data_IF_719512109276
#
_entry.id   IF_719512109276
#
_cell.length_a   1.000
_cell.length_b   1.000
_cell.length_c   1.000
_cell.angle_alpha   90.00
_cell.angle_beta   90.00
_cell.angle_gamma   90.00
#
_symmetry.space_group_name_H-M   'P 1'
#
loop_
_entity.id
_entity.type
_entity.pdbx_description
1 polymer ?
#
# COMPACT_ATOMS: atom_id res chain seq x y z
N UNK A 1 -24.83 31.02 10.47
CA UNK A 1 -23.75 30.88 10.83
C UNK A 1 -23.53 29.27 10.50
N UNK A 2 -24.41 27.78 10.96
CA UNK A 2 -23.98 26.88 11.01
C UNK A 2 -23.85 26.06 9.83
N UNK A 3 -23.96 27.33 8.61
CA UNK A 3 -24.07 26.22 7.33
C UNK A 3 -22.33 26.26 6.60
N UNK A 4 -21.96 27.35 6.94
CA UNK A 4 -20.51 27.52 6.73
C UNK A 4 -19.34 26.56 7.21
N UNK A 5 -19.86 26.28 8.36
CA UNK A 5 -19.03 25.12 9.30
C UNK A 5 -18.57 23.71 8.38
N UNK A 6 -19.79 23.76 8.11
CA UNK A 6 -19.51 22.27 7.76
C UNK A 6 -19.19 21.75 5.96
N UNK A 7 -19.02 22.72 5.33
CA UNK A 7 -18.37 23.06 4.73
C UNK A 7 -16.67 23.20 4.33
N UNK A 8 -16.32 23.44 5.17
CA UNK A 8 -14.63 23.76 5.75
C UNK A 8 -14.39 22.44 6.07
N UNK A 9 -15.30 21.23 7.09
CA UNK A 9 -14.97 19.80 6.67
C UNK A 9 -14.75 19.14 5.90
N UNK A 10 -15.68 19.11 4.86
CA UNK A 10 -15.87 18.24 3.87
C UNK A 10 -14.74 18.90 2.59
N UNK A 11 -14.19 20.10 2.77
CA UNK A 11 -13.04 20.59 1.89
C UNK A 11 -11.44 19.91 2.37
N UNK A 12 -11.43 19.74 3.58
CA UNK A 12 -10.30 18.79 4.09
C UNK A 12 -10.07 17.11 3.44
N UNK A 13 -10.99 16.83 2.68
CA UNK A 13 -10.91 15.86 1.88
C UNK A 13 -10.43 16.00 0.49
N UNK A 14 -9.10 15.71 0.18
CA UNK A 14 -7.83 16.28 -0.83
C UNK A 14 -7.77 14.72 -1.67
N UNK A 15 -8.37 14.43 -2.72
CA UNK A 15 -8.07 13.12 -3.29
C UNK A 15 -6.31 12.83 -3.54
N UNK A 16 -5.67 14.02 -3.96
CA UNK A 16 -4.19 14.23 -3.52
C UNK A 16 -3.74 13.98 -2.75
N UNK A 17 -4.58 13.94 -1.28
CA UNK A 17 -3.96 13.59 -0.07
C UNK A 17 -4.10 11.91 0.19
N UNK A 18 -5.23 11.19 -0.60
CA UNK A 18 -5.27 9.83 -0.92
C UNK A 18 -4.25 9.16 -1.89
N UNK A 19 -4.24 9.67 -3.11
CA UNK A 19 -3.19 9.28 -3.61
C UNK A 19 -1.43 9.27 -3.40
N UNK A 20 -1.27 9.83 -2.39
CA UNK A 20 0.07 10.20 -2.10
C UNK A 20 -0.25 8.78 -0.86
N UNK A 21 -1.00 8.97 0.01
CA UNK A 21 -1.17 7.35 0.63
C UNK A 21 -1.58 6.50 0.20
N UNK A 22 -1.67 6.19 -1.24
CA UNK A 22 -2.07 4.65 -1.38
C UNK A 22 -0.61 4.64 -1.98
N UNK A 23 0.29 5.85 -2.86
CA UNK A 23 1.72 5.26 -3.31
C UNK A 23 2.34 4.76 -2.52
N UNK A 24 2.58 5.68 -1.47
CA UNK A 24 3.33 4.78 -0.08
C UNK A 24 2.77 3.53 0.27
N UNK A 25 1.69 3.16 0.69
CA UNK A 25 1.22 2.15 0.62
C UNK A 25 1.67 0.62 -0.31
N UNK A 26 1.75 1.14 -1.57
CA UNK A 26 2.01 0.38 -2.65
C UNK A 26 3.71 0.17 -2.68
N UNK A 27 4.54 1.31 -2.14
CA UNK A 27 5.83 1.44 -1.98
C UNK A 27 6.40 0.73 -1.13
N UNK A 28 5.39 0.38 0.27
CA UNK A 28 6.03 -0.57 1.19
C UNK A 28 5.68 -1.77 0.70
N UNK A 29 4.39 -2.06 0.41
CA UNK A 29 4.15 -3.73 -0.02
C UNK A 29 5.03 -4.49 -0.99
N UNK A 30 5.73 -2.92 -1.84
CA UNK A 30 6.64 -3.88 -3.20
C UNK A 30 8.27 -3.84 -2.70
N UNK A 31 8.29 -2.99 -1.44
CA UNK A 31 10.01 -3.09 -0.39
C UNK A 31 9.87 -4.64 0.37
N UNK A 32 8.79 -4.51 0.83
CA UNK A 32 8.63 -6.13 1.83
C UNK A 32 7.38 -6.11 1.26
N UNK A 33 6.96 -7.59 0.82
CA UNK A 33 5.71 -8.41 0.48
C UNK A 33 5.52 -8.80 1.72
N UNK A 34 4.10 -9.05 2.02
CA UNK A 34 3.30 -9.63 2.94
C UNK A 34 3.04 -10.54 3.19
N UNK A 35 3.44 -11.50 3.99
CA UNK A 35 4.04 -12.61 4.15
C UNK A 35 2.41 -13.73 4.42
N UNK A 36 1.81 -13.08 5.14
CA UNK A 36 0.87 -13.46 5.74
C UNK A 36 -0.70 -13.48 5.71
N UNK A 37 -0.74 -12.56 4.86
CA UNK A 37 -1.54 -12.12 3.29
C UNK A 37 -1.44 -12.23 2.27
N UNK A 38 -0.81 -13.22 1.54
CA UNK A 38 -0.22 -13.29 -0.32
C UNK A 38 -1.58 -13.62 -0.75
N UNK A 39 -1.62 -12.11 -1.99
CA UNK A 39 -2.23 -12.35 -3.14
C UNK A 39 -2.66 -13.10 -4.02
N UNK A 40 -0.91 -14.00 -3.91
CA UNK A 40 -0.19 -15.11 -4.83
C UNK A 40 0.45 -16.43 -3.58
N UNK A 41 -0.18 -17.27 -3.43
CA UNK A 41 0.05 -17.89 -2.27
C UNK A 41 1.57 -18.65 -2.67
N UNK A 42 1.87 -19.34 -4.57
CA UNK A 42 2.95 -19.53 -4.52
C UNK A 42 4.38 -19.17 -4.66
N UNK A 43 3.99 -17.28 -4.65
CA UNK A 43 5.14 -16.44 -4.79
C UNK A 43 5.44 -16.51 -3.80
N UNK A 44 4.54 -15.99 -2.09
CA UNK A 44 4.97 -16.19 -0.94
C UNK A 44 5.87 -17.24 -0.80
N UNK A 45 4.80 -18.64 -1.06
CA UNK A 45 5.98 -19.61 -0.85
C UNK A 45 7.22 -19.72 -0.80
N UNK A 46 7.63 -19.26 -2.20
CA UNK A 46 8.75 -19.11 -2.81
C UNK A 46 9.72 -18.05 -1.76
N UNK A 47 9.28 -16.99 -1.48
CA UNK A 47 9.81 -15.82 -0.62
C UNK A 47 10.02 -16.39 0.78
N UNK A 48 9.33 -17.17 1.36
CA UNK A 48 9.81 -18.08 2.93
C UNK A 48 10.35 -18.97 2.52
N UNK A 49 10.75 -19.68 0.92
CA UNK A 49 11.72 -20.75 1.33
C UNK A 49 13.09 -20.15 1.02
N UNK A 50 13.36 -19.38 0.02
CA UNK A 50 14.33 -18.99 -0.40
C UNK A 50 14.57 -17.25 -0.65
N UNK A 51 14.34 -16.40 0.14
CA UNK A 51 14.20 -14.61 -0.26
C UNK A 51 15.19 -14.21 -1.12
N UNK A 52 16.46 -14.89 -0.78
CA UNK A 52 17.17 -14.24 -1.76
C UNK A 52 17.20 -14.77 -3.15
N UNK A 53 17.19 -15.77 -3.56
CA UNK A 53 16.65 -16.27 -4.88
C UNK A 53 15.35 -15.83 -5.28
N UNK A 54 14.21 -15.56 -4.22
CA UNK A 54 13.29 -14.54 -4.52
C UNK A 54 13.48 -12.91 -5.27
N UNK A 55 14.32 -12.52 -4.63
CA UNK A 55 14.70 -11.43 -4.47
C UNK A 55 15.68 -10.99 -6.35
N UNK A 56 16.48 -12.25 -6.26
CA UNK A 56 17.16 -12.21 -7.77
C UNK A 56 15.85 -12.10 -9.15
N UNK A 57 15.30 -12.89 -8.43
CA UNK A 57 14.04 -13.04 -9.97
C UNK A 57 12.84 -12.24 -9.64
N UNK A 58 12.83 -11.14 -9.00
CA UNK A 58 12.19 -10.29 -8.44
C UNK A 58 12.51 -8.47 -9.75
N UNK A 59 14.07 -8.68 -9.52
CA UNK A 59 14.89 -7.68 -10.47
C UNK A 59 14.39 -7.42 -12.09
#
# INVERSE_FOLDING_TARGET
MLYYSEISLVSSWSPALQIRTVLLSIQALLSAPNPDDPLANDVAEQWKKNESHAIETGE
#
